data_IF_053437302170
#
_entry.id   IF_053437302170
#
_cell.length_a   1.000
_cell.length_b   1.000
_cell.length_c   1.000
_cell.angle_alpha   90.00
_cell.angle_beta   90.00
_cell.angle_gamma   90.00
#
_symmetry.space_group_name_H-M   'P 1'
#
loop_
_entity.id
_entity.type
_entity.pdbx_description
1 polymer ?
#
# COMPACT_ATOMS: atom_id res chain seq x y z
N UNK A 1 2.70 -16.05 21.63
CA UNK A 1 1.26 -14.69 21.30
C UNK A 1 2.43 -14.42 19.78
N UNK A 2 0.86 -14.47 18.92
CA UNK A 2 1.20 -14.06 17.80
C UNK A 2 1.17 -12.58 17.46
N UNK A 3 2.11 -11.85 17.19
CA UNK A 3 2.43 -10.25 17.40
C UNK A 3 1.30 -9.15 16.86
N UNK A 4 0.63 -8.53 16.77
CA UNK A 4 -0.87 -7.19 16.67
C UNK A 4 -0.14 -6.27 15.92
N UNK A 5 -0.59 -6.35 15.05
CA UNK A 5 -0.49 -4.92 13.87
C UNK A 5 -1.75 -3.87 13.93
N UNK A 6 -1.64 -3.03 14.06
CA UNK A 6 -2.53 -1.81 13.90
C UNK A 6 -2.55 -0.83 12.87
N UNK A 7 -3.30 -0.91 11.62
CA UNK A 7 -2.93 -0.12 10.83
C UNK A 7 -4.18 1.01 10.55
N UNK A 8 -3.76 2.65 10.50
CA UNK A 8 -4.29 3.27 10.59
C UNK A 8 -4.40 3.97 9.25
N UNK A 9 -5.51 4.19 8.21
CA UNK A 9 -6.00 3.96 6.92
C UNK A 9 -6.50 5.29 7.27
N UNK A 10 -5.59 6.63 6.35
CA UNK A 10 -6.04 7.58 5.83
C UNK A 10 -6.33 7.58 4.54
N UNK A 11 -7.68 8.77 3.80
CA UNK A 11 -7.47 8.80 2.40
C UNK A 11 -8.62 8.12 1.37
N UNK A 12 -7.84 7.25 0.23
CA UNK A 12 -8.91 6.72 -0.52
C UNK A 12 -8.97 5.56 -0.96
N UNK A 13 -9.28 4.34 -1.90
CA UNK A 13 -9.78 3.45 -1.95
C UNK A 13 -7.84 2.63 -2.21
N UNK A 14 -6.93 3.48 -3.05
CA UNK A 14 -5.83 2.89 -3.40
C UNK A 14 -5.15 2.37 -1.91
N UNK A 15 -5.20 3.89 -0.73
CA UNK A 15 -4.56 3.55 0.25
C UNK A 15 -5.19 2.52 1.14
N UNK A 16 -6.39 2.12 1.41
CA UNK A 16 -7.05 0.92 1.56
C UNK A 16 -6.30 -0.63 1.29
N UNK A 17 -6.34 -0.35 -0.14
CA UNK A 17 -5.73 -1.47 -1.07
C UNK A 17 -4.07 -1.40 -0.05
N UNK A 18 -3.48 -0.54 -0.58
CA UNK A 18 -2.23 -0.29 0.57
C UNK A 18 -2.00 -0.99 1.98
N UNK A 19 -2.86 -0.44 2.57
CA UNK A 19 -2.97 -1.40 4.18
C UNK A 19 -3.54 -2.81 4.28
N UNK A 20 -4.06 -3.14 3.16
CA UNK A 20 -4.40 -4.50 2.89
C UNK A 20 -3.36 -5.58 2.67
N UNK A 21 -2.30 -4.85 2.05
CA UNK A 21 -0.95 -4.94 1.02
C UNK A 21 0.07 -4.70 2.38
N UNK A 22 0.02 -4.28 3.32
CA UNK A 22 0.81 -3.92 4.63
C UNK A 22 0.66 -4.99 5.58
N UNK A 23 -0.72 -5.67 5.65
CA UNK A 23 -0.57 -6.48 6.66
C UNK A 23 -0.90 -7.77 6.19
N UNK A 24 -0.90 -8.00 5.09
CA UNK A 24 -0.31 -9.43 4.35
C UNK A 24 1.31 -9.62 4.43
N UNK A 25 1.64 -8.39 3.75
CA UNK A 25 3.58 -8.89 3.65
C UNK A 25 3.84 -9.45 5.32
N UNK A 26 3.50 -8.11 6.16
CA UNK A 26 4.07 -8.52 7.64
C UNK A 26 2.75 -9.44 8.19
N UNK A 27 2.33 -10.35 7.82
CA UNK A 27 1.75 -11.57 8.22
C UNK A 27 2.67 -12.52 7.25
N UNK A 28 2.75 -12.39 6.37
CA UNK A 28 3.34 -13.36 5.77
C UNK A 28 5.04 -13.62 5.98
N UNK A 29 5.82 -12.36 6.37
CA UNK A 29 7.11 -12.56 6.96
C UNK A 29 7.68 -12.41 8.23
N UNK A 30 6.38 -11.93 8.87
CA UNK A 30 6.94 -11.54 10.57
C UNK A 30 5.69 -12.27 11.37
N UNK A 31 4.51 -12.78 10.82
CA UNK A 31 3.72 -13.61 11.53
C UNK A 31 2.59 -12.30 12.18
N UNK A 32 2.77 -11.13 12.00
CA UNK A 32 1.88 -10.63 12.30
C UNK A 32 0.22 -10.42 12.06
N UNK A 33 -0.58 -10.17 13.00
CA UNK A 33 -1.65 -10.67 12.78
C UNK A 33 -2.90 -8.88 13.09
N UNK A 34 -3.53 -8.80 11.97
CA UNK A 34 -4.42 -7.33 12.02
C UNK A 34 -5.49 -7.33 13.38
N UNK A 35 -5.04 -6.45 14.11
CA UNK A 35 -5.83 -5.98 15.24
C UNK A 35 -7.01 -4.07 14.60
N UNK A 36 -8.13 -4.13 15.40
CA UNK A 36 -8.52 -2.82 15.44
C UNK A 36 -8.50 -2.41 17.06
N UNK A 37 -7.79 -2.70 17.93
CA UNK A 37 -7.64 -2.19 19.07
C UNK A 37 -5.76 -1.74 19.18
N UNK A 38 -5.77 -0.80 19.16
CA UNK A 38 -4.59 0.00 19.16
C UNK A 38 -3.82 -0.21 20.26
N UNK A 39 -4.13 -0.29 21.36
CA UNK A 39 -3.85 -0.98 23.30
C UNK A 39 -3.19 -2.31 22.80
N UNK A 40 -3.65 -3.33 22.43
CA UNK A 40 -3.23 -4.79 21.78
C UNK A 40 -2.02 -4.70 20.81
N UNK A 41 -1.68 -3.58 20.18
CA UNK A 41 -0.77 -3.74 18.68
C UNK A 41 0.57 -3.68 19.58
N UNK A 42 1.24 -4.42 18.54
CA UNK A 42 3.28 -4.21 18.85
C UNK A 42 3.20 -3.47 17.62
N UNK A 43 3.07 -3.49 16.67
CA UNK A 43 3.09 -2.69 15.85
C UNK A 43 2.05 -1.72 15.60
N UNK A 44 2.19 -0.14 15.32
CA UNK A 44 1.23 0.72 14.68
C UNK A 44 1.35 1.33 13.78
N UNK A 45 1.49 1.48 12.69
CA UNK A 45 0.93 1.77 11.07
C UNK A 45 0.41 2.60 11.01
N UNK A 46 0.62 4.01 10.38
CA UNK A 46 -0.11 5.23 9.92
C UNK A 46 0.06 5.29 8.52
N UNK A 47 -1.12 4.51 7.71
CA UNK A 47 -1.04 4.95 6.39
C UNK A 47 -1.75 6.22 5.63
N UNK A 48 -0.94 7.28 5.35
CA UNK A 48 -0.89 8.44 4.55
C UNK A 48 -1.63 9.04 3.55
N UNK A 49 -2.23 10.38 3.55
CA UNK A 49 -2.84 10.60 2.29
C UNK A 49 -2.05 12.20 2.10
N UNK A 50 -2.00 12.48 1.33
CA UNK A 50 -1.70 14.01 0.42
C UNK A 50 -2.56 14.72 0.01
N UNK A 51 -3.69 14.34 -0.10
CA UNK A 51 -4.49 14.86 -1.36
C UNK A 51 -5.61 15.90 -0.09
N UNK A 52 -5.32 15.65 0.80
CA UNK A 52 -6.23 16.56 2.02
C UNK A 52 -4.97 17.77 2.55
N UNK A 53 -5.04 19.14 2.41
CA UNK A 53 -4.56 19.91 3.22
C UNK A 53 -4.63 19.74 4.65
N UNK A 54 -5.05 19.54 5.32
CA UNK A 54 -5.26 19.20 6.63
C UNK A 54 -4.78 18.01 7.17
N UNK A 55 -4.27 16.85 6.39
CA UNK A 55 -4.23 15.30 6.32
C UNK A 55 -2.99 15.40 6.78
N UNK A 56 -2.09 15.99 6.62
CA UNK A 56 -0.78 15.61 7.54
C UNK A 56 -0.88 16.32 8.98
N UNK A 57 -1.07 17.39 9.01
CA UNK A 57 -1.55 18.06 10.67
C UNK A 57 -2.67 16.90 11.27
N UNK A 58 -2.86 16.05 10.37
CA UNK A 58 -4.17 15.12 11.24
C UNK A 58 -3.26 14.11 12.02
N UNK A 59 -2.23 13.28 10.76
CA UNK A 59 -1.35 12.43 10.88
C UNK A 59 0.02 12.54 12.29
N UNK A 60 0.28 14.05 12.96
CA UNK A 60 0.85 14.32 13.59
C UNK A 60 0.09 14.48 15.07
N UNK A 61 -0.84 14.85 14.73
CA UNK A 61 -1.82 14.68 15.90
C UNK A 61 -2.03 13.59 16.66
N UNK A 62 -2.15 12.33 15.60
CA UNK A 62 -2.86 11.24 16.03
C UNK A 62 -1.26 9.97 16.81
N UNK A 63 -0.27 10.83 15.54
CA UNK A 63 1.31 10.15 16.38
C UNK A 63 1.04 10.78 18.08
N UNK A 64 1.16 11.87 17.91
CA UNK A 64 1.04 12.52 19.41
C UNK A 64 0.54 11.98 20.95
N UNK A 65 -0.92 11.26 20.06
CA UNK A 65 -1.93 10.57 20.71
C UNK A 65 -1.02 9.07 21.12
N UNK A 66 -0.72 8.46 20.41
CA UNK A 66 0.38 6.87 20.32
C UNK A 66 1.09 6.99 21.32
N UNK A 67 2.42 8.14 21.38
CA UNK A 67 3.61 8.55 21.67
C UNK A 67 3.60 7.07 22.87
N UNK A 68 3.13 7.70 24.15
CA UNK A 68 2.81 7.25 25.11
C UNK A 68 3.39 5.42 25.25
N UNK A 69 2.82 4.73 23.75
CA UNK A 69 2.77 3.38 23.50
C UNK A 69 3.60 3.01 23.45
N UNK A 70 4.91 3.74 23.35
CA UNK A 70 6.51 3.53 22.92
C UNK A 70 7.13 2.93 24.35
N UNK A 71 6.96 3.84 25.51
CA UNK A 71 7.12 2.73 26.67
C UNK A 71 6.85 1.39 27.05
N UNK A 72 5.51 0.88 25.91
CA UNK A 72 5.49 -0.40 26.30
C UNK A 72 6.51 -1.47 25.22
N UNK A 73 7.34 -0.84 24.12
CA UNK A 73 7.75 -1.15 23.09
C UNK A 73 7.47 -1.03 21.93
N UNK A 74 5.88 -0.71 21.62
CA UNK A 74 5.55 -0.78 20.71
C UNK A 74 5.90 -0.02 19.32
N UNK A 75 6.24 -0.64 18.37
CA UNK A 75 6.88 0.01 17.13
C UNK A 75 5.84 1.06 16.51
N UNK A 76 6.07 2.40 15.99
CA UNK A 76 5.55 3.12 15.04
C UNK A 76 6.02 3.43 13.56
N UNK A 77 5.16 3.28 12.72
CA UNK A 77 5.78 3.61 11.24
C UNK A 77 4.95 4.26 10.42
N UNK A 78 5.05 5.11 9.31
CA UNK A 78 4.28 6.18 8.55
C UNK A 78 4.43 5.78 7.24
N UNK A 79 3.75 5.46 6.55
CA UNK A 79 3.71 5.34 5.27
C UNK A 79 2.94 5.78 4.30
N UNK A 80 2.98 6.00 3.23
CA UNK A 80 1.57 6.47 2.14
C UNK A 80 2.46 7.46 1.64
N UNK A 81 1.87 7.97 1.03
CA UNK A 81 1.73 9.64 -0.13
C UNK A 81 2.67 10.67 0.87
N UNK A 82 1.53 11.02 2.34
CA UNK A 82 2.50 11.87 3.29
C UNK A 82 4.41 11.37 3.96
N UNK A 83 3.68 10.54 3.51
CA UNK A 83 5.36 9.60 3.96
C UNK A 83 6.31 9.81 2.88
N UNK A 84 5.96 9.69 1.96
CA UNK A 84 7.08 9.89 0.57
C UNK A 84 6.90 11.92 0.39
N UNK A 85 5.85 12.41 0.77
CA UNK A 85 6.66 13.84 0.50
C UNK A 85 7.76 14.77 1.44
N UNK A 86 7.40 13.80 2.78
CA UNK A 86 8.05 14.54 4.09
C UNK A 86 9.56 13.53 4.32
N UNK A 87 9.10 12.27 3.84
CA UNK A 87 10.55 11.39 4.55
C UNK A 87 10.83 11.88 5.69
N UNK A 88 12.44 12.24 5.53
CA UNK A 88 12.78 12.38 7.37
C UNK A 88 12.73 12.99 8.03
N UNK A 89 12.09 14.45 7.49
CA UNK A 89 11.62 15.12 8.37
C UNK A 89 10.35 14.44 9.71
N UNK A 90 9.67 13.99 8.85
CA UNK A 90 8.85 12.74 10.01
C UNK A 90 9.33 12.78 11.01
N UNK A 91 11.12 12.37 10.84
CA UNK A 91 11.36 11.37 11.92
C UNK A 91 11.88 12.57 12.76
N UNK A 92 12.44 13.83 12.40
CA UNK A 92 13.00 15.34 13.21
C UNK A 92 11.64 15.28 14.34
N UNK A 93 10.68 15.72 13.15
CA UNK A 93 8.80 16.07 14.22
C UNK A 93 8.62 15.13 15.21
N UNK A 94 9.02 13.82 14.77
CA UNK A 94 8.40 12.61 15.47
C UNK A 94 9.64 11.46 15.84
N UNK A 95 10.17 12.22 16.74
CA UNK A 95 11.28 10.94 16.86
C UNK A 95 11.11 9.52 17.32
N UNK A 96 10.51 9.15 17.80
CA UNK A 96 9.64 8.31 18.37
C UNK A 96 8.97 7.30 17.43
N UNK A 97 9.32 7.85 16.30
CA UNK A 97 8.79 7.03 14.87
C UNK A 97 10.35 6.26 14.04
N UNK A 98 9.73 4.59 14.34
CA UNK A 98 10.17 3.56 14.04
C UNK A 98 10.54 3.37 12.25
N UNK A 99 9.83 3.37 11.82
CA UNK A 99 9.97 3.44 10.17
C UNK A 99 9.27 4.55 9.38
N UNK A 100 9.55 5.42 8.77
CA UNK A 100 9.12 5.65 7.34
C UNK A 100 9.15 5.35 5.88
N UNK A 101 8.17 4.86 5.01
CA UNK A 101 8.14 4.60 3.72
C UNK A 101 7.48 5.45 2.84
N UNK A 102 7.51 4.70 1.22
CA UNK A 102 6.84 5.35 0.49
C UNK A 102 5.64 3.68 0.05
N UNK A 103 4.65 4.39 -0.21
CA UNK A 103 3.84 3.62 -1.42
C UNK A 103 4.36 2.06 -2.22
N UNK A 104 5.68 2.57 -2.74
CA UNK A 104 6.23 1.93 -3.58
C UNK A 104 6.86 1.06 -2.78
N UNK A 105 7.43 1.69 -1.39
CA UNK A 105 8.14 0.38 -0.71
C UNK A 105 7.36 -0.25 0.35
N UNK A 106 6.03 -0.25 0.32
CA UNK A 106 5.87 -0.85 1.38
C UNK A 106 6.12 -2.30 1.82
N UNK A 107 6.23 -3.07 0.32
CA UNK A 107 6.78 -4.90 0.01
C UNK A 107 8.22 -5.03 1.02
N UNK A 108 8.81 -3.80 1.17
CA UNK A 108 10.17 -3.50 2.16
C UNK A 108 10.03 -3.56 3.57
N UNK A 109 9.03 -3.18 3.91
CA UNK A 109 8.60 -3.07 5.56
C UNK A 109 8.95 -4.17 6.59
N UNK A 110 8.98 -5.26 6.38
CA UNK A 110 9.53 -6.16 7.55
C UNK A 110 11.28 -5.97 7.30
N UNK A 111 11.41 -5.68 5.87
CA UNK A 111 13.26 -5.25 6.36
C UNK A 111 13.06 -4.50 6.77
N UNK A 112 12.42 -2.98 6.85
CA UNK A 112 13.09 -1.69 7.37
C UNK A 112 12.85 -1.71 8.82
N UNK A 113 11.52 -2.70 9.37
CA UNK A 113 11.60 -3.03 10.87
C UNK A 113 13.17 -3.96 11.72
N UNK A 114 13.19 -4.90 10.88
CA UNK A 114 14.50 -5.37 11.14
C UNK A 114 15.74 -4.87 11.01
N UNK A 115 15.80 -3.80 10.20
CA UNK A 115 17.14 -2.61 10.32
C UNK A 115 17.06 -1.95 11.16
N UNK A 116 15.66 -1.35 12.20
CA UNK A 116 15.57 -0.95 12.91
C UNK A 116 15.83 -1.45 14.05
N UNK A 117 15.25 -2.35 14.44
CA UNK A 117 16.01 -3.30 15.25
C UNK A 117 17.72 -3.60 15.55
N UNK A 118 18.13 -4.01 14.26
CA UNK A 118 19.61 -3.79 14.25
C UNK A 118 20.74 -2.64 14.61
N UNK A 119 20.16 -1.88 14.38
CA UNK A 119 20.89 -0.50 13.83
C UNK A 119 20.28 0.43 15.06
N UNK A 120 19.50 0.07 15.61
CA UNK A 120 18.64 0.94 16.56
C UNK A 120 18.15 2.37 16.43
N UNK A 121 18.45 2.53 15.25
CA UNK A 121 17.74 3.49 14.91
C UNK A 121 16.90 3.71 13.69
N UNK A 122 15.87 4.56 13.30
CA UNK A 122 14.52 4.95 12.07
C UNK A 122 15.62 4.73 11.10
N UNK A 123 14.79 3.87 10.09
CA UNK A 123 14.69 3.38 8.85
C UNK A 123 13.73 4.48 7.77
N UNK A 124 14.37 5.07 6.70
CA UNK A 124 13.43 5.67 5.60
C UNK A 124 13.70 5.09 4.86
N UNK A 125 12.57 4.80 4.24
CA UNK A 125 12.65 4.16 2.38
C UNK A 125 11.50 4.99 1.86
N UNK A 126 11.40 5.39 1.23
CA UNK A 126 10.90 6.42 0.23
C UNK A 126 11.06 6.78 -1.51
N UNK A 127 12.18 5.48 -1.93
CA UNK A 127 12.13 5.31 -2.94
C UNK A 127 11.53 5.14 -4.20
N UNK A 128 11.63 5.17 -5.34
CA UNK A 128 10.68 4.48 -6.02
C UNK A 128 11.30 3.61 -7.28
N UNK A 129 11.13 2.19 -6.75
CA UNK A 129 12.07 1.27 -7.14
C UNK A 129 10.91 0.97 -8.71
N UNK A 130 11.92 0.74 -10.06
CA UNK A 130 10.70 0.19 -10.71
C UNK A 130 9.99 -0.95 -10.26
N UNK A 131 9.04 -1.69 -11.17
CA UNK A 131 7.91 -1.96 -10.58
C UNK A 131 7.99 -3.58 -9.69
N UNK A 132 9.16 -3.72 -8.37
CA UNK A 132 9.28 -4.22 -7.48
C UNK A 132 8.02 -4.48 -6.80
N UNK A 133 7.81 -3.72 -6.71
CA UNK A 133 6.21 -3.80 -5.51
C UNK A 133 5.36 -4.79 -6.13
N UNK A 134 4.80 -4.97 -7.00
CA UNK A 134 4.04 -5.83 -7.56
C UNK A 134 4.42 -7.45 -7.40
N UNK A 135 5.73 -7.28 -7.87
CA UNK A 135 6.34 -8.87 -7.65
C UNK A 135 6.66 -9.54 -6.38
N UNK A 136 6.51 -8.74 -4.86
CA UNK A 136 7.03 -9.18 -4.08
C UNK A 136 5.65 -8.86 -2.88
N UNK A 137 4.57 -8.92 -3.49
CA UNK A 137 3.59 -8.81 -2.71
C UNK A 137 2.69 -10.43 -2.44
N UNK A 138 2.53 -10.55 -1.63
CA UNK A 138 1.60 -12.02 -1.47
C UNK A 138 0.42 -11.97 -1.76
N UNK A 139 0.00 -13.04 -2.30
CA UNK A 139 -1.57 -13.71 -2.44
C UNK A 139 -2.47 -12.73 -1.34
N UNK A 140 -3.52 -12.15 -1.92
CA UNK A 140 -4.16 -11.33 -1.19
C UNK A 140 -5.53 -11.67 -0.77
N UNK A 141 -5.47 -11.77 1.28
CA UNK A 141 -6.75 -12.66 1.98
C UNK A 141 -7.85 -12.09 1.41
N UNK A 142 -9.11 -12.77 1.53
CA UNK A 142 -10.35 -12.27 0.96
C UNK A 142 -11.21 -11.66 2.34
N UNK A 143 -11.49 -10.63 2.19
CA UNK A 143 -12.51 -10.43 3.37
C UNK A 143 -13.76 -9.53 2.87
N UNK A 144 -14.58 -10.64 2.93
CA UNK A 144 -16.11 -10.78 2.01
C UNK A 144 -16.49 -10.71 0.53
N UNK A 145 -17.40 -10.11 -0.31
CA UNK A 145 -17.78 -10.44 -1.61
C UNK A 145 -17.02 -9.34 -2.66
N UNK A 146 -16.45 -8.44 -1.98
CA UNK A 146 -15.60 -7.50 -2.49
C UNK A 146 -13.84 -7.30 -2.68
N UNK A 147 -13.11 -7.10 -3.42
CA UNK A 147 -11.67 -6.56 -3.10
C UNK A 147 -11.17 -5.51 -4.37
N UNK A 148 -10.58 -4.94 -4.11
CA UNK A 148 -9.25 -4.18 -4.81
C UNK A 148 -8.29 -4.36 -5.63
N UNK A 149 -8.11 -4.23 -7.11
CA UNK A 149 -7.24 -4.83 -7.92
C UNK A 149 -6.26 -3.30 -8.43
N UNK A 150 -5.32 -3.01 -7.63
CA UNK A 150 -4.25 -2.28 -8.36
C UNK A 150 -3.90 -2.52 -9.46
N UNK A 151 -4.63 -2.43 -10.45
CA UNK A 151 -3.74 -2.24 -12.25
C UNK A 151 -2.86 -1.51 -12.57
N UNK A 152 -2.08 -0.11 -11.49
CA UNK A 152 -1.71 0.85 -11.93
C UNK A 152 -1.05 1.68 -11.17
N UNK A 153 -0.22 2.09 -11.22
CA UNK A 153 0.33 3.03 -9.70
C UNK A 153 0.76 4.66 -10.81
N UNK A 154 0.94 5.61 -10.19
CA UNK A 154 1.93 6.68 -10.01
C UNK A 154 0.70 7.48 -11.36
N UNK A 155 1.41 8.86 -11.74
CA UNK A 155 0.81 9.58 -13.24
C UNK A 155 1.57 9.99 -13.36
N UNK A 156 1.78 10.08 -15.16
CA UNK A 156 2.69 11.16 -15.87
C UNK A 156 2.32 12.55 -16.77
N UNK A 157 1.00 13.05 -16.08
CA UNK A 157 0.25 13.72 -16.58
C UNK A 157 0.68 15.23 -16.08
N UNK A 158 1.31 14.98 -14.92
CA UNK A 158 2.01 16.67 -13.99
C UNK A 158 0.84 17.56 -13.76
N UNK A 159 -0.45 17.28 -13.86
CA UNK A 159 -1.23 18.41 -13.59
C UNK A 159 -0.66 19.42 -12.49
N UNK A 160 -1.02 20.92 -12.80
CA UNK A 160 -0.14 21.92 -11.46
C UNK A 160 -1.04 21.92 -10.13
N UNK A 161 -1.72 21.16 -10.03
CA UNK A 161 -2.47 21.34 -9.07
C UNK A 161 -2.25 19.98 -8.45
N UNK A 162 -1.28 18.93 -8.82
CA UNK A 162 -1.78 17.45 -8.53
C UNK A 162 -0.27 16.89 -7.92
N UNK A 163 -0.54 16.36 -6.93
CA UNK A 163 1.07 15.96 -6.29
C UNK A 163 1.08 14.41 -6.04
N UNK A 164 0.43 13.97 -7.22
CA UNK A 164 0.55 12.38 -7.52
C UNK A 164 1.83 11.80 -7.80
N UNK A 165 2.38 12.32 -8.94
CA UNK A 165 3.74 12.28 -9.61
C UNK A 165 4.92 12.29 -8.62
N UNK A 166 4.41 13.17 -7.86
CA UNK A 166 6.09 13.49 -6.61
C UNK A 166 5.81 12.00 -5.46
N UNK A 167 4.84 11.82 -5.39
CA UNK A 167 3.97 10.88 -4.15
C UNK A 167 3.88 9.83 -4.45
N UNK A 168 3.52 8.84 -5.63
CA UNK A 168 3.77 7.84 -6.48
C UNK A 168 4.49 7.21 -7.55
N UNK A 169 5.36 8.26 -7.80
CA UNK A 169 5.75 8.31 -9.17
C UNK A 169 5.41 8.28 -10.39
N UNK A 170 6.26 8.23 -11.57
CA UNK A 170 5.66 8.09 -12.94
C UNK A 170 4.57 6.63 -13.09
N UNK A 171 3.92 7.05 -13.93
CA UNK A 171 2.83 6.16 -14.24
C UNK A 171 3.61 4.90 -14.86
N UNK A 172 2.96 3.96 -14.00
CA UNK A 172 3.33 2.19 -14.35
C UNK A 172 2.11 1.37 -14.18
N UNK A 173 1.72 0.52 -15.19
CA UNK A 173 0.84 -0.14 -15.41
C UNK A 173 1.32 -1.69 -15.17
N UNK A 174 0.69 -2.53 -14.63
CA UNK A 174 1.23 -3.85 -14.57
C UNK A 174 0.55 -4.68 -15.64
N UNK A 175 1.38 -5.77 -16.09
CA UNK A 175 1.37 -7.11 -17.29
C UNK A 175 -0.22 -7.29 -16.80
N UNK A 176 -0.38 -7.51 -17.61
CA UNK A 176 -2.32 -7.53 -18.25
C UNK A 176 -2.46 -9.09 -17.79
N UNK A 177 -1.54 -10.25 -17.56
CA UNK A 177 -2.10 -11.51 -17.33
C UNK A 177 -1.92 -11.51 -15.93
N UNK A 178 -0.69 -10.71 -15.11
CA UNK A 178 -0.46 -11.17 -13.99
C UNK A 178 -2.20 -10.54 -12.94
N UNK A 179 -2.61 -9.11 -13.31
CA UNK A 179 -4.09 -8.79 -13.27
C UNK A 179 -4.93 -9.90 -12.91
N UNK A 180 -5.14 -10.45 -14.58
CA UNK A 180 -6.29 -11.66 -14.61
C UNK A 180 -5.53 -12.87 -13.76
N UNK A 181 -4.16 -12.78 -13.34
CA UNK A 181 -4.22 -14.22 -12.44
C UNK A 181 -4.87 -13.43 -11.17
N UNK A 182 -4.66 -12.27 -10.48
CA UNK A 182 -4.89 -12.22 -9.65
C UNK A 182 -6.40 -11.97 -9.71
N UNK A 183 -7.13 -11.13 -10.05
CA UNK A 183 -8.61 -11.68 -10.30
C UNK A 183 -9.25 -13.10 -10.09
N UNK A 184 -8.91 -13.58 -10.96
CA UNK A 184 -8.78 -14.78 -11.02
C UNK A 184 -8.91 -15.83 -9.56
N UNK A 185 -8.17 -15.70 -9.30
CA UNK A 185 -7.75 -16.33 -7.52
C UNK A 185 -8.72 -15.60 -7.02
N UNK A 186 -9.01 -14.59 -6.56
CA UNK A 186 -10.08 -13.88 -6.35
C UNK A 186 -11.32 -14.16 -6.06
N UNK A 187 -11.61 -14.32 -7.22
CA UNK A 187 -12.87 -15.40 -7.80
C UNK A 187 -13.00 -15.80 -7.01
N UNK A 188 -12.33 -17.36 -7.37
CA UNK A 188 -12.01 -18.78 -6.63
C UNK A 188 -12.18 -18.41 -4.97
N UNK A 189 -12.03 -17.52 -4.20
CA UNK A 189 -11.66 -17.44 -3.15
C UNK A 189 -13.45 -16.88 -2.97
N UNK A 190 -14.42 -16.62 -3.69
CA UNK A 190 -15.69 -15.86 -3.39
C UNK A 190 -15.81 -14.75 -3.98
N UNK A 191 -14.85 -13.59 -4.10
CA UNK A 191 -14.99 -12.38 -4.51
C UNK A 191 -15.87 -12.36 -5.74
N UNK A 192 -16.92 -11.69 -5.88
CA UNK A 192 -17.76 -11.45 -6.34
C UNK A 192 -17.75 -10.15 -7.12
N UNK A 193 -17.24 -9.30 -6.45
CA UNK A 193 -16.87 -7.69 -6.94
C UNK A 193 -15.63 -7.12 -7.36
N UNK A 194 -14.94 -7.07 -8.02
CA UNK A 194 -13.37 -6.11 -7.77
C UNK A 194 -13.87 -4.97 -8.76
N UNK A 195 -12.60 -3.93 -7.64
CA UNK A 195 -13.35 -2.78 -7.83
C UNK A 195 -11.11 -2.27 -8.40
N UNK A 196 -10.69 -2.23 -10.20
CA UNK A 196 -9.98 -1.73 -10.82
C UNK A 196 -9.21 -0.38 -10.41
N UNK A 197 -8.15 -0.49 -9.70
CA UNK A 197 -7.83 0.67 -9.08
C UNK A 197 -5.97 1.38 -9.39
N UNK A 198 -6.54 2.32 -9.94
CA UNK A 198 -4.77 3.03 -10.27
C UNK A 198 -5.57 4.90 -10.28
N UNK A 199 -4.34 5.89 -10.59
CA UNK A 199 -4.57 7.07 -10.29
C UNK A 199 -4.77 7.95 -11.71
N UNK A 200 -4.96 6.53 -12.74
CA UNK A 200 -5.55 7.28 -14.14
C UNK A 200 -5.68 5.84 -14.82
N UNK A 201 -6.78 5.05 -14.07
CA UNK A 201 -7.26 3.85 -15.03
C UNK A 201 -7.28 4.00 -16.72
N UNK A 202 -7.91 4.96 -16.85
CA UNK A 202 -8.00 4.92 -18.35
C UNK A 202 -6.46 4.92 -19.46
N UNK A 203 -5.65 5.21 -18.62
CA UNK A 203 -4.49 5.35 -19.33
C UNK A 203 -3.69 4.14 -19.11
N UNK A 204 -4.21 2.76 -18.58
CA UNK A 204 -3.58 1.39 -18.35
C UNK A 204 -3.08 1.20 -20.00
N UNK A 205 -1.84 0.73 -19.87
CA UNK A 205 -1.34 -0.21 -21.33
C UNK A 205 -0.35 -1.49 -20.29
N UNK A 206 -0.87 -2.73 -20.15
CA UNK A 206 -0.33 -3.55 -19.70
C UNK A 206 0.14 -4.16 -20.99
N UNK A 207 1.33 -5.01 -20.74
CA UNK A 207 2.43 -5.54 -21.32
C UNK A 207 1.36 -7.47 -21.31
N UNK A 208 1.15 -8.02 -22.59
CA UNK A 208 0.81 -8.91 -22.50
C UNK A 208 1.48 -10.27 -22.50
N UNK A 209 1.80 -11.26 -21.45
CA UNK A 209 3.04 -12.08 -21.80
C UNK A 209 2.97 -13.07 -23.22
N UNK A 210 4.35 -12.93 -23.48
CA UNK A 210 5.00 -13.69 -24.46
C UNK A 210 4.75 -12.51 -25.86
N UNK A 211 4.23 -11.57 -25.85
CA UNK A 211 3.76 -11.23 -27.12
C UNK A 211 4.70 -9.65 -26.60
N UNK A 212 4.74 -8.89 -27.87
CA UNK A 212 4.45 -6.97 -28.21
C UNK A 212 3.95 -6.56 -27.93
N UNK A 213 2.48 -7.11 -27.84
CA UNK A 213 1.04 -6.92 -27.57
C UNK A 213 1.08 -5.89 -26.33
N UNK A 214 0.16 -4.86 -26.32
CA UNK A 214 0.11 -4.30 -24.82
C UNK A 214 -1.58 -3.75 -24.99
N UNK A 215 -2.59 -4.63 -24.04
CA UNK A 215 -3.92 -4.31 -24.21
C UNK A 215 -3.83 -3.19 -22.94
N UNK A 216 -5.23 -2.69 -23.75
CA UNK A 216 -5.44 -1.13 -22.89
C UNK A 216 -6.90 -1.42 -21.87
N UNK A 217 -7.16 -0.21 -21.55
CA UNK A 217 -7.93 -0.09 -20.06
C UNK A 217 -9.41 -1.43 -20.86
N UNK A 218 -9.86 -1.00 -21.84
CA UNK A 218 -10.91 -1.56 -22.44
C UNK A 218 -10.98 -3.08 -22.66
N UNK A 219 -9.91 -3.51 -23.30
CA UNK A 219 -9.70 -4.74 -23.13
C UNK A 219 -9.53 -5.44 -21.86
N UNK A 220 -8.75 -4.93 -20.88
CA UNK A 220 -8.84 -5.45 -19.45
C UNK A 220 -10.45 -5.63 -18.80
N UNK A 221 -10.93 -4.85 -19.09
CA UNK A 221 -12.24 -4.86 -18.35
C UNK A 221 -13.43 -6.30 -19.41
N UNK A 222 -13.10 -6.45 -20.39
CA UNK A 222 -13.54 -7.20 -20.79
C UNK A 222 -13.06 -9.12 -20.79
N UNK A 223 -11.78 -8.87 -20.60
CA UNK A 223 -11.36 -9.74 -19.64
C UNK A 223 -11.77 -10.28 -18.35
N UNK A 224 -11.82 -9.11 -17.78
CA UNK A 224 -11.86 -9.43 -16.15
C UNK A 224 -13.51 -9.88 -16.07
N UNK A 225 -14.40 -9.15 -17.24
CA UNK A 225 -15.84 -9.23 -17.03
C UNK A 225 -16.00 -11.28 -17.12
N UNK A 226 -15.12 -11.56 -18.18
CA UNK A 226 -15.71 -12.99 -18.39
C UNK A 226 -15.09 -14.02 -17.24
N UNK A 227 -14.58 -13.62 -16.58
CA UNK A 227 -13.83 -14.04 -15.43
C UNK A 227 -14.81 -14.93 -14.39
N UNK A 228 -14.86 -16.47 -14.38
CA UNK A 228 -15.92 -17.02 -13.73
C UNK A 228 -16.49 -16.54 -12.37
N UNK A 229 -17.48 -16.24 -11.95
CA UNK A 229 -17.76 -15.80 -10.03
C UNK A 229 -17.49 -14.29 -10.18
N UNK A 230 -16.92 -13.23 -10.87
CA UNK A 230 -17.02 -12.26 -11.07
C UNK A 230 -18.48 -11.77 -11.98
N UNK A 231 -18.87 -10.99 -11.07
CA UNK A 231 -20.42 -10.65 -11.30
C UNK A 231 -20.44 -9.04 -11.26
N UNK A 232 -19.84 -7.93 -10.77
CA UNK A 232 -19.17 -6.80 -11.12
C UNK A 232 -17.31 -5.98 -10.64
#
# INVERSE_FOLDING_TARGET
>A
MAKKVFIKTFGCQMNEYDSDKMADVLGAAQGYEPTQNVDEADLILFNTCSVREKAQEKVFSDLGRIKHLKARGVKIGVGGCVASQEGAEIIKRAPYVDVVFGPQTLHRLPELLNQRESLAKPQVDISFPEIEKFDHLPPARVEGGSAFVSIMEGCSKYCSYCVVPYTRGEEVSRPFDDVLVEVAGLAAQGVKEVTLLGQNVNAYRGAMGGTSEIADFALLIEYVAEIPGIER
#
